data_IF_873736972643
#
_entry.id   IF_873736972643
#
_cell.length_a   1.000
_cell.length_b   1.000
_cell.length_c   1.000
_cell.angle_alpha   90.00
_cell.angle_beta   90.00
_cell.angle_gamma   90.00
#
_symmetry.space_group_name_H-M   'P 1'
#
loop_
_entity.id
_entity.type
_entity.pdbx_description
1 polymer ?
#
# COMPACT_ATOMS: atom_id res chain seq x y z
N UNK A 1 12.34 -0.93 -6.46
CA UNK A 1 12.73 -0.05 -6.78
C UNK A 1 13.20 0.22 -7.33
N UNK A 2 13.11 1.54 -8.50
CA UNK A 2 14.05 2.32 -9.39
C UNK A 2 15.11 2.56 -8.39
N UNK A 3 16.20 2.45 -8.78
CA UNK A 3 17.43 2.93 -8.41
C UNK A 3 18.72 4.04 -9.50
N UNK A 4 17.59 4.63 -10.45
CA UNK A 4 18.27 4.81 -11.90
C UNK A 4 18.78 6.26 -11.11
N UNK A 5 19.55 7.05 -11.40
CA UNK A 5 20.19 8.29 -11.28
C UNK A 5 18.76 9.57 -11.73
N UNK A 6 18.14 9.28 -11.79
CA UNK A 6 17.19 10.41 -12.59
C UNK A 6 15.35 8.90 -12.07
N UNK A 7 14.80 8.68 -11.13
CA UNK A 7 13.88 8.18 -10.82
C UNK A 7 13.06 8.94 -11.25
N UNK A 8 12.24 7.58 -12.11
CA UNK A 8 10.58 8.30 -12.65
C UNK A 8 10.78 8.57 -13.79
N UNK A 9 11.58 8.70 -14.55
CA UNK A 9 12.04 8.76 -15.90
C UNK A 9 11.00 8.19 -16.88
N UNK A 10 11.33 6.74 -16.34
CA UNK A 10 10.60 5.76 -17.05
C UNK A 10 10.09 4.77 -16.32
N UNK A 11 8.65 3.91 -16.80
CA UNK A 11 7.66 3.02 -16.16
C UNK A 11 8.36 2.02 -15.65
N UNK A 12 8.98 1.96 -14.26
CA UNK A 12 9.12 0.28 -14.50
C UNK A 12 8.41 -0.63 -13.80
N UNK A 13 6.97 -0.66 -13.90
CA UNK A 13 5.77 -1.62 -14.60
C UNK A 13 4.91 -1.03 -15.12
N UNK A 14 4.03 -1.86 -15.71
CA UNK A 14 2.99 -1.87 -16.78
C UNK A 14 2.32 -2.98 -16.79
N UNK A 15 1.26 -3.04 -17.96
CA UNK A 15 0.48 -4.06 -17.85
C UNK A 15 0.67 -5.38 -17.85
N UNK A 16 1.48 -5.40 -18.59
CA UNK A 16 1.96 -6.43 -19.11
C UNK A 16 2.93 -7.55 -18.26
N UNK A 17 3.58 -6.49 -17.15
CA UNK A 17 4.47 -6.85 -16.22
C UNK A 17 3.39 -7.64 -15.20
N UNK A 18 2.05 -6.66 -14.68
CA UNK A 18 1.07 -7.26 -14.24
C UNK A 18 0.45 -8.16 -14.24
N UNK A 19 -0.06 -8.44 -15.86
CA UNK A 19 -0.39 -10.19 -15.90
C UNK A 19 0.62 -11.18 -15.86
N UNK A 20 2.20 -10.79 -16.42
CA UNK A 20 3.04 -11.99 -15.89
C UNK A 20 3.30 -12.51 -14.14
N UNK A 21 2.81 -10.88 -13.29
CA UNK A 21 3.50 -11.35 -11.94
C UNK A 21 2.43 -12.17 -10.88
N UNK A 22 1.01 -11.35 -11.58
CA UNK A 22 -0.34 -12.20 -11.36
C UNK A 22 -0.22 -14.06 -11.51
N UNK A 23 -0.19 -14.12 -12.32
CA UNK A 23 -0.15 -15.07 -13.25
C UNK A 23 1.11 -16.33 -12.77
N UNK A 24 2.50 -15.56 -12.08
CA UNK A 24 3.20 -15.90 -11.40
C UNK A 24 2.53 -15.89 -9.79
N UNK A 25 1.53 -15.89 -9.14
CA UNK A 25 1.00 -15.91 -7.94
C UNK A 25 1.53 -14.87 -7.24
N UNK A 26 1.94 -13.57 -7.77
CA UNK A 26 1.57 -12.19 -6.95
C UNK A 26 0.38 -11.93 -6.74
N UNK A 27 -0.05 -11.31 -5.19
CA UNK A 27 -1.01 -10.86 -4.86
C UNK A 27 -1.26 -9.19 -5.28
N UNK A 28 0.13 -8.42 -5.28
CA UNK A 28 -0.11 -7.25 -5.27
C UNK A 28 1.67 -7.13 -5.95
N UNK A 29 1.73 -5.59 -6.14
CA UNK A 29 3.03 -5.13 -6.44
C UNK A 29 3.15 -3.42 -5.61
N UNK A 30 4.69 -3.43 -4.99
CA UNK A 30 4.84 -1.57 -4.69
C UNK A 30 5.59 -1.86 -5.44
N UNK A 31 5.54 -0.67 -5.81
CA UNK A 31 6.98 -0.04 -6.97
C UNK A 31 7.54 1.32 -6.39
N UNK A 32 8.39 1.63 -5.94
CA UNK A 32 9.08 2.84 -5.61
C UNK A 32 10.16 3.07 -6.88
N UNK A 33 8.88 4.02 -7.96
CA UNK A 33 9.06 4.45 -8.89
C UNK A 33 7.87 4.58 -9.76
N UNK A 34 7.50 4.78 -11.32
CA UNK A 34 6.33 5.18 -11.94
C UNK A 34 6.22 4.11 -12.79
N UNK A 35 4.71 4.17 -12.73
CA UNK A 35 4.21 3.00 -13.06
C UNK A 35 3.28 3.56 -14.80
N UNK A 36 2.98 2.57 -15.73
CA UNK A 36 1.69 3.08 -16.70
C UNK A 36 1.14 1.71 -16.95
N UNK A 37 0.11 2.27 -18.22
CA UNK A 37 -1.15 1.06 -18.54
C UNK A 37 -2.46 1.11 -17.56
N UNK A 38 -2.33 2.30 -16.65
CA UNK A 38 -2.86 1.88 -15.74
C UNK A 38 -4.39 1.40 -15.88
N UNK A 39 -5.35 1.89 -17.35
CA UNK A 39 -6.29 1.05 -17.53
C UNK A 39 -6.00 -0.17 -17.73
N UNK A 40 -5.06 -0.90 -18.29
CA UNK A 40 -4.81 -2.33 -18.61
C UNK A 40 -4.29 -2.89 -17.44
N UNK A 41 -4.04 -2.03 -16.04
CA UNK A 41 -3.55 -2.97 -14.73
C UNK A 41 -4.78 -3.02 -13.82
N UNK A 42 -6.05 -1.78 -14.24
CA UNK A 42 -7.28 -2.07 -13.49
C UNK A 42 -7.91 -3.32 -14.03
N UNK A 43 -7.76 -4.07 -15.57
CA UNK A 43 -8.80 -4.79 -15.73
C UNK A 43 -7.76 -6.59 -15.56
N UNK A 44 -6.38 -6.49 -15.32
CA UNK A 44 -5.72 -7.11 -14.48
C UNK A 44 -6.20 -7.76 -12.91
N UNK A 45 -6.61 -6.72 -12.70
CA UNK A 45 -6.89 -7.14 -10.94
C UNK A 45 -5.75 -6.89 -10.04
N UNK A 46 -4.57 -6.48 -10.29
CA UNK A 46 -3.44 -6.80 -9.25
C UNK A 46 -3.33 -5.22 -8.96
N UNK A 47 -3.49 -5.62 -7.58
CA UNK A 47 -3.22 -4.29 -6.87
C UNK A 47 -1.64 -3.45 -6.57
N UNK A 48 -1.39 -2.07 -7.36
CA UNK A 48 -0.38 -1.74 -7.41
C UNK A 48 0.15 -0.15 -6.49
N UNK A 49 0.27 -0.26 -5.80
CA UNK A 49 1.33 0.77 -4.95
C UNK A 49 2.43 1.81 -5.75
N UNK A 50 2.31 3.14 -6.24
CA UNK A 50 3.67 3.56 -6.90
C UNK A 50 3.24 4.97 -6.61
N UNK A 51 4.67 6.10 -6.56
CA UNK A 51 4.17 6.96 -6.35
C UNK A 51 4.10 7.75 -7.83
N UNK A 52 3.43 7.47 -8.71
CA UNK A 52 3.39 8.26 -10.12
C UNK A 52 3.28 7.42 -11.05
N UNK A 53 2.95 8.23 -12.49
CA UNK A 53 3.11 7.33 -13.91
C UNK A 53 3.72 8.09 -14.49
N UNK A 54 4.17 7.40 -15.49
CA UNK A 54 5.06 8.10 -16.99
C UNK A 54 4.69 7.63 -18.12
N UNK A 55 4.20 8.23 -19.38
CA UNK A 55 3.74 6.86 -20.30
C UNK A 55 4.39 6.04 -20.86
N UNK A 56 6.22 6.67 -20.73
CA UNK A 56 7.02 5.94 -21.65
C UNK A 56 8.39 4.74 -20.89
N UNK A 57 8.72 3.84 -20.98
CA UNK A 57 10.05 3.05 -19.89
C UNK A 57 11.10 3.35 -21.02
N UNK A 58 12.10 2.71 -20.23
CA UNK A 58 13.82 3.02 -20.43
C UNK A 58 13.96 1.11 -20.73
N UNK A 59 15.03 1.16 -20.96
CA UNK A 59 16.09 -0.01 -20.78
C UNK A 59 16.17 -0.01 -19.31
N UNK A 60 15.80 -1.46 -18.53
CA UNK A 60 16.10 -1.63 -17.34
C UNK A 60 16.77 -2.60 -16.91
N UNK A 61 17.54 -2.75 -15.70
CA UNK A 61 18.66 -4.28 -15.62
C UNK A 61 17.66 -4.29 -14.03
N UNK A 62 17.31 -5.23 -13.64
CA UNK A 62 17.69 -6.12 -12.18
C UNK A 62 18.74 -6.27 -11.96
N UNK A 63 18.67 -4.98 -10.84
CA UNK A 63 20.90 -4.98 -10.03
C UNK A 63 20.24 -5.80 -8.93
N UNK A 64 19.55 -6.46 -8.17
CA UNK A 64 19.01 -7.15 -7.31
C UNK A 64 17.89 -7.92 -7.42
N UNK A 65 18.29 -9.32 -6.79
CA UNK A 65 16.71 -9.88 -6.40
C UNK A 65 16.71 -10.97 -5.08
N UNK A 66 15.41 -10.71 -4.94
CA UNK A 66 14.88 -11.48 -3.58
C UNK A 66 16.57 -11.07 -2.30
N UNK A 67 16.21 -9.54 -2.20
CA UNK A 67 17.32 -8.74 -1.37
C UNK A 67 16.46 -7.54 -0.58
N UNK A 68 16.69 -7.23 0.58
CA UNK A 68 16.30 -6.28 1.74
C UNK A 68 16.45 -5.00 0.19
N UNK A 69 15.01 -3.87 0.53
CA UNK A 69 15.01 -2.80 -0.37
C UNK A 69 14.15 -1.98 0.48
N UNK A 70 14.92 -0.42 0.24
CA UNK A 70 14.04 0.69 0.82
C UNK A 70 12.94 1.23 -0.06
N UNK A 71 12.08 0.92 -0.19
CA UNK A 71 10.16 1.43 -0.66
C UNK A 71 9.91 2.76 -0.01
N UNK A 72 9.80 3.78 -0.39
CA UNK A 72 8.50 4.51 0.51
C UNK A 72 9.51 4.97 1.78
N UNK A 73 10.70 5.34 1.91
CA UNK A 73 11.26 5.16 3.21
C UNK A 73 11.23 4.20 4.08
N UNK A 74 10.68 3.36 3.99
CA UNK A 74 10.24 1.88 4.82
C UNK A 74 11.35 0.62 4.47
N UNK A 75 12.26 -0.30 5.02
CA UNK A 75 13.01 -1.08 4.72
C UNK A 75 12.13 -2.38 4.59
N UNK A 76 11.94 -3.07 3.76
CA UNK A 76 11.78 -4.44 2.78
C UNK A 76 12.01 -5.57 3.17
N UNK A 77 12.09 -6.40 3.67
CA UNK A 77 13.20 -7.89 3.44
C UNK A 77 12.36 -8.94 3.25
N UNK A 78 12.49 -9.63 2.43
CA UNK A 78 11.91 -11.13 1.83
C UNK A 78 11.35 -11.67 3.03
N UNK A 79 10.16 -12.20 2.98
CA UNK A 79 9.27 -12.46 4.11
C UNK A 79 8.40 -11.47 4.87
N UNK A 80 9.03 -10.01 4.55
CA UNK A 80 8.05 -9.39 5.80
C UNK A 80 6.90 -9.20 5.04
N UNK A 81 5.65 -8.97 5.72
CA UNK A 81 4.43 -9.05 5.87
C UNK A 81 4.09 -7.70 5.28
N UNK A 82 3.55 -7.05 4.24
CA UNK A 82 3.21 -5.80 4.15
C UNK A 82 1.03 -6.00 3.84
N UNK A 83 0.77 -4.98 4.36
CA UNK A 83 -0.81 -4.80 4.05
C UNK A 83 -0.64 -3.53 3.37
N UNK A 84 -1.52 -2.97 2.21
CA UNK A 84 -2.26 -2.28 1.61
C UNK A 84 -3.33 -2.18 1.44
N UNK A 85 -3.70 -1.08 1.17
CA UNK A 85 -5.01 -0.52 0.67
C UNK A 85 -4.67 1.07 0.41
N UNK A 86 -6.36 1.35 0.09
CA UNK A 86 -6.35 2.68 -0.74
C UNK A 86 -5.99 4.09 -0.19
N UNK A 87 -5.26 3.59 1.20
CA UNK A 87 -4.79 4.73 2.18
C UNK A 87 -2.92 4.63 1.72
N UNK A 88 -2.51 3.69 1.57
CA UNK A 88 -1.03 3.04 1.48
C UNK A 88 -1.06 1.92 1.93
N UNK A 89 0.44 1.37 2.52
CA UNK A 89 1.37 0.24 2.52
C UNK A 89 1.54 0.58 3.99
N UNK A 90 1.32 -0.86 4.50
CA UNK A 90 2.26 -0.25 5.99
C UNK A 90 3.24 -2.01 6.58
N UNK A 91 3.98 -1.94 6.86
CA UNK A 91 4.82 -3.42 7.23
C UNK A 91 4.54 -3.52 8.42
N UNK A 92 4.15 -4.64 8.86
CA UNK A 92 3.63 -5.62 9.97
C UNK A 92 4.66 -6.32 10.65
N UNK A 93 5.64 -6.46 11.47
CA UNK A 93 6.31 -7.53 11.82
C UNK A 93 5.85 -8.70 12.27
N UNK A 94 5.99 -9.81 11.21
CA UNK A 94 5.21 -10.93 11.18
C UNK A 94 5.46 -11.91 12.71
N UNK A 95 5.51 -11.48 14.11
CA UNK A 95 5.72 -11.76 15.05
C UNK A 95 4.30 -10.87 15.86
N UNK A 96 3.74 -9.78 15.18
CA UNK A 96 2.54 -9.30 15.61
C UNK A 96 1.39 -9.28 14.51
N UNK A 97 1.52 -10.25 13.58
CA UNK A 97 0.44 -10.74 12.97
C UNK A 97 -0.70 -10.72 13.71
N UNK A 98 -0.55 -12.06 14.29
CA UNK A 98 -2.15 -12.48 14.57
C UNK A 98 -2.89 -11.57 15.79
N UNK A 99 -1.50 -10.89 16.21
CA UNK A 99 -2.24 -9.48 17.35
C UNK A 99 -3.12 -8.40 17.10
N UNK A 100 -1.97 -8.11 15.73
CA UNK A 100 -2.83 -7.15 14.93
C UNK A 100 -4.23 -7.21 14.00
N UNK A 101 -4.51 -8.64 13.81
CA UNK A 101 -5.65 -9.00 13.36
C UNK A 101 -6.32 -9.03 14.17
N UNK A 102 -6.15 -9.46 15.35
CA UNK A 102 -7.66 -9.37 16.33
C UNK A 102 -7.72 -8.56 17.36
N UNK A 103 -6.64 -7.31 17.01
CA UNK A 103 -7.24 -6.11 17.60
C UNK A 103 -7.39 -4.82 16.36
N UNK A 104 -7.49 -5.45 15.16
CA UNK A 104 -8.08 -4.26 14.14
C UNK A 104 -9.94 -4.29 14.30
N UNK A 105 -10.14 -4.99 14.26
CA UNK A 105 -11.89 -5.58 15.37
C UNK A 105 -12.31 -4.99 16.38
N UNK A 106 -11.42 -4.85 17.02
CA UNK A 106 -11.34 -3.83 18.47
C UNK A 106 -11.77 -2.14 17.99
N UNK A 107 -10.51 -1.78 17.03
CA UNK A 107 -10.50 -0.67 17.10
C UNK A 107 -11.44 0.22 15.71
N UNK A 108 -12.35 -1.13 15.56
CA UNK A 108 -13.08 -0.52 14.20
C UNK A 108 -14.48 -0.82 14.80
N UNK A 109 -14.81 -1.04 16.23
CA UNK A 109 -16.07 -1.19 16.52
C UNK A 109 -15.67 -0.08 17.59
N UNK A 110 -15.21 0.33 17.87
CA UNK A 110 -14.70 1.84 18.90
C UNK A 110 -14.86 2.84 18.26
N UNK A 111 -14.50 2.87 17.00
CA UNK A 111 -14.24 4.03 16.08
C UNK A 111 -16.08 4.32 15.50
N UNK A 112 -16.46 3.01 15.46
CA UNK A 112 -18.21 2.88 14.56
C UNK A 112 -18.99 3.71 16.10
N UNK A 113 -18.51 3.32 16.96
CA UNK A 113 -19.03 3.89 18.69
C UNK A 113 -18.67 5.63 18.54
N UNK A 114 -17.57 5.75 18.00
CA UNK A 114 -17.39 7.09 17.62
C UNK A 114 -18.15 7.97 16.92
N UNK A 115 -18.42 7.52 15.81
CA UNK A 115 -19.04 7.79 14.44
C UNK A 115 -20.57 7.92 14.70
N UNK A 116 -20.85 7.09 15.63
CA UNK A 116 -22.54 6.61 15.69
C UNK A 116 -22.65 8.52 17.17
N UNK A 117 -21.60 8.22 18.02
CA UNK A 117 -21.97 9.82 18.14
C UNK A 117 -21.95 11.09 17.57
N UNK A 118 -20.96 11.20 16.82
CA UNK A 118 -20.99 12.32 15.85
C UNK A 118 -21.94 12.64 15.03
N UNK A 119 -22.98 11.46 14.74
CA UNK A 119 -24.12 11.50 13.92
C UNK A 119 -25.26 11.46 14.87
N UNK A 120 -25.19 11.54 15.91
CA UNK A 120 -26.40 11.42 16.83
C UNK A 120 -26.51 13.31 17.02
N UNK A 121 -27.76 13.35 17.21
CA UNK A 121 -28.86 14.78 17.42
C UNK A 121 -28.53 15.13 19.06
N UNK A 122 -28.13 14.29 19.47
CA UNK A 122 -26.62 15.23 21.04
C UNK A 122 -25.51 15.18 20.73
N UNK A 123 -25.17 14.94 19.48
CA UNK A 123 -23.87 15.76 19.95
C UNK A 123 -23.65 17.08 19.77
N UNK A 124 -23.07 18.12 20.49
CA UNK A 124 -22.28 18.79 20.96
C UNK A 124 -20.78 19.15 21.09
N UNK A 125 -20.08 20.41 20.84
CA UNK A 125 -18.38 20.73 21.20
C UNK A 125 -18.38 20.14 22.67
N UNK A 126 -19.42 20.56 23.91
CA UNK A 126 -19.29 20.65 25.10
C UNK A 126 -19.69 18.78 25.13
N UNK A 127 -20.39 18.77 24.35
CA UNK A 127 -20.66 17.10 24.85
C UNK A 127 -19.46 16.06 24.65
N UNK A 128 -18.88 16.44 22.86
CA UNK A 128 -17.90 15.96 22.36
C UNK A 128 -16.36 15.85 23.48
N UNK A 129 -16.39 17.74 24.04
CA UNK A 129 -15.26 17.39 24.70
C UNK A 129 -15.18 16.96 26.63
N UNK A 130 -16.27 16.57 27.37
CA UNK A 130 -16.63 16.12 27.72
C UNK A 130 -16.39 14.29 27.64
N UNK A 131 -16.64 13.81 26.77
CA UNK A 131 -16.35 12.26 26.60
C UNK A 131 -15.16 12.05 26.22
N UNK A 132 -13.81 13.36 26.56
CA UNK A 132 -12.38 12.80 26.57
C UNK A 132 -11.64 12.96 27.73
N UNK A 133 -12.38 13.74 28.94
CA UNK A 133 -12.12 13.48 30.16
C UNK A 133 -12.56 12.17 31.13
#
# INVERSE_FOLDING_TARGET
KDVDSRPGRGASFGDGMARLHQRLGAVGAIVDGTVRDLAGIRQVGLPIFAWGTVPGHGVFNATRVNAPVTVGQVRVRPGDLIFGDGDGCVRIPVQYAEEVLALAGTVRAKEAEIFAFYDSQIFSFEAWKASRE
#
